data_IF_121446438623
#
_entry.id   IF_121446438623
#
_cell.length_a   1.000
_cell.length_b   1.000
_cell.length_c   1.000
_cell.angle_alpha   90.00
_cell.angle_beta   90.00
_cell.angle_gamma   90.00
#
_symmetry.space_group_name_H-M   'P 1'
#
loop_
_entity.id
_entity.type
_entity.pdbx_description
1 polymer ?
#
# COMPACT_ATOMS: atom_id res chain seq x y z
N UNK A 1 -14.37 -3.75 -4.06
CA UNK A 1 -13.76 -2.55 -4.15
C UNK A 1 -13.15 -2.48 -2.71
N UNK A 2 -12.55 -1.59 -2.61
CA UNK A 2 -11.40 -1.42 -1.68
C UNK A 2 -11.83 -1.00 -0.52
N UNK A 3 -13.18 0.03 -0.71
CA UNK A 3 -13.58 0.41 0.81
C UNK A 3 -15.00 -0.45 0.91
N UNK A 4 -15.80 -1.81 0.71
CA UNK A 4 -16.73 -2.41 0.39
C UNK A 4 -16.64 -2.84 1.99
N UNK A 5 -17.45 -3.18 2.30
CA UNK A 5 -17.99 -4.12 3.94
C UNK A 5 -17.96 -5.79 3.37
N UNK A 6 -18.03 -5.84 2.13
CA UNK A 6 -17.46 -7.01 1.27
C UNK A 6 -16.13 -7.46 1.62
N UNK A 7 -15.03 -6.48 1.91
CA UNK A 7 -13.93 -6.59 1.67
C UNK A 7 -13.42 -7.35 3.31
N UNK A 8 -13.26 -9.06 3.15
CA UNK A 8 -12.86 -9.41 4.36
C UNK A 8 -11.80 -10.18 4.62
N UNK A 9 -10.87 -10.37 5.58
CA UNK A 9 -9.68 -10.70 5.83
C UNK A 9 -9.97 -12.40 4.86
N UNK A 10 -11.42 -12.99 5.73
CA UNK A 10 -11.01 -14.43 5.25
C UNK A 10 -11.21 -14.13 3.68
N UNK A 11 -11.93 -13.78 2.97
CA UNK A 11 -12.11 -14.00 1.23
C UNK A 11 -10.63 -13.62 1.02
N UNK A 12 -10.09 -12.64 1.54
CA UNK A 12 -8.94 -12.01 0.68
C UNK A 12 -7.95 -13.94 0.98
N UNK A 13 -7.88 -13.78 2.35
CA UNK A 13 -6.95 -15.08 2.78
C UNK A 13 -7.37 -16.00 2.12
N UNK A 14 -8.21 -16.80 1.49
CA UNK A 14 -8.63 -17.92 0.78
C UNK A 14 -8.82 -17.62 -0.65
N UNK A 15 -8.87 -16.41 -1.06
CA UNK A 15 -8.07 -16.50 -2.79
C UNK A 15 -6.45 -16.20 -2.77
N UNK A 16 -6.09 -15.84 -1.57
CA UNK A 16 -4.26 -15.51 -1.96
C UNK A 16 -3.65 -16.77 -1.38
N UNK A 17 -4.21 -17.77 -0.34
CA UNK A 17 -3.63 -18.25 0.39
C UNK A 17 -2.47 -19.23 0.00
N UNK A 18 -1.96 -19.67 -1.64
CA UNK A 18 -1.48 -20.38 -2.20
C UNK A 18 -1.02 -19.71 -3.16
N UNK A 19 -0.98 -18.66 -3.42
CA UNK A 19 -0.74 -17.57 -4.38
C UNK A 19 1.10 -17.32 -4.32
N UNK A 20 1.79 -17.43 -5.20
CA UNK A 20 3.03 -16.97 -5.15
C UNK A 20 3.77 -15.65 -5.43
N UNK A 21 2.81 -14.82 -5.77
CA UNK A 21 2.50 -13.24 -6.23
C UNK A 21 3.09 -12.55 -5.08
N UNK A 22 3.72 -11.44 -5.09
CA UNK A 22 3.92 -10.37 -4.09
C UNK A 22 2.88 -9.51 -3.57
N UNK A 23 2.55 -8.90 -2.17
CA UNK A 23 1.44 -8.45 -1.76
C UNK A 23 1.17 -7.30 -2.13
N UNK A 24 2.32 -6.75 -2.82
CA UNK A 24 2.55 -5.02 -3.59
C UNK A 24 1.67 -5.81 -4.53
N UNK A 25 2.06 -6.67 -5.32
CA UNK A 25 1.23 -6.75 -6.70
C UNK A 25 -0.19 -7.41 -6.42
N UNK A 26 -0.39 -7.84 -5.69
CA UNK A 26 -1.90 -8.65 -5.65
C UNK A 26 -2.89 -6.89 -5.01
N UNK A 27 -1.86 -6.00 -4.20
CA UNK A 27 -2.85 -5.19 -3.87
C UNK A 27 -3.38 -4.18 -4.97
N UNK A 28 -2.91 -4.13 -6.39
CA UNK A 28 -2.92 -3.66 -7.73
C UNK A 28 -3.54 -4.04 -8.51
N UNK A 29 -4.27 -5.77 -8.53
CA UNK A 29 -4.78 -6.33 -8.90
C UNK A 29 -6.38 -5.89 -8.77
N UNK A 30 -6.81 -4.95 -9.67
CA UNK A 30 -8.13 -4.39 -9.77
C UNK A 30 -9.25 -5.33 -9.79
N UNK A 31 -9.24 -6.48 -10.35
CA UNK A 31 -10.20 -7.63 -9.89
C UNK A 31 -10.32 -8.24 -8.60
N UNK A 32 -9.10 -8.02 -7.65
CA UNK A 32 -8.93 -8.74 -6.76
C UNK A 32 -9.73 -7.45 -5.62
N UNK A 33 -9.13 -6.06 -5.41
CA UNK A 33 -9.00 -5.15 -5.19
C UNK A 33 -9.22 -4.04 -5.89
N UNK A 34 -10.66 -3.58 -5.94
CA UNK A 34 -10.73 -2.18 -6.61
C UNK A 34 -10.37 -0.74 -6.14
N UNK A 35 -9.68 0.18 -7.00
CA UNK A 35 -9.35 1.15 -6.26
C UNK A 35 -7.91 1.52 -5.87
N UNK A 36 -7.12 0.37 -5.58
CA UNK A 36 -5.70 0.80 -5.23
C UNK A 36 -4.74 1.11 -6.04
N UNK A 37 -3.86 2.35 -5.71
CA UNK A 37 -3.13 2.54 -7.03
C UNK A 37 -1.65 2.07 -6.53
N UNK A 38 -0.74 2.34 -7.77
CA UNK A 38 0.65 1.95 -7.01
C UNK A 38 1.18 2.99 -5.64
N UNK A 39 0.62 4.41 -5.66
CA UNK A 39 0.87 5.17 -4.41
C UNK A 39 0.47 4.73 -3.29
N UNK A 40 -0.58 4.80 -3.26
CA UNK A 40 -1.27 3.93 -2.23
C UNK A 40 -1.33 2.30 -2.08
N UNK A 41 -0.47 1.94 -2.49
CA UNK A 41 0.01 0.19 -2.22
C UNK A 41 1.41 0.97 -1.46
N UNK A 42 1.94 1.31 -1.75
CA UNK A 42 3.27 1.60 -1.34
C UNK A 42 2.77 2.10 0.23
N UNK A 43 2.37 3.19 0.33
CA UNK A 43 1.38 3.77 1.66
C UNK A 43 1.03 2.75 2.37
N UNK A 44 -0.01 2.07 1.98
CA UNK A 44 -0.70 0.88 2.86
C UNK A 44 0.18 0.05 3.17
N UNK A 45 1.02 -0.92 2.68
CA UNK A 45 2.25 -2.04 3.01
C UNK A 45 3.00 -1.26 3.98
N UNK A 46 3.12 0.23 4.16
CA UNK A 46 4.13 0.70 4.99
C UNK A 46 3.13 0.87 6.38
N UNK A 47 1.90 1.49 6.10
CA UNK A 47 1.23 1.59 7.48
C UNK A 47 0.77 0.22 8.48
N UNK A 48 0.69 -0.81 7.67
CA UNK A 48 0.83 -2.25 8.06
C UNK A 48 1.69 -2.66 8.20
N UNK A 49 2.94 -2.43 8.16
CA UNK A 49 4.20 -3.14 8.26
C UNK A 49 4.80 -3.93 7.57
N UNK A 50 4.13 -4.42 6.75
CA UNK A 50 4.27 -5.94 5.70
C UNK A 50 5.16 -5.56 4.04
N UNK A 51 6.08 -6.49 4.64
CA UNK A 51 7.03 -6.17 3.32
C UNK A 51 6.20 -5.98 2.15
N UNK A 52 6.23 -5.27 0.75
CA UNK A 52 5.97 -5.59 -0.29
C UNK A 52 6.36 -6.61 -1.08
N UNK A 53 7.41 -7.60 -0.34
CA UNK A 53 8.11 -8.50 -0.87
C UNK A 53 7.11 -10.06 -0.62
N UNK A 54 6.49 -9.62 0.50
CA UNK A 54 5.72 -10.74 1.39
C UNK A 54 4.76 -11.35 0.31
N UNK A 55 4.91 -12.42 -0.09
CA UNK A 55 3.92 -13.59 -1.16
C UNK A 55 2.78 -13.77 -0.57
N UNK A 56 1.63 -13.63 -1.14
CA UNK A 56 0.36 -13.69 -0.61
C UNK A 56 0.38 -15.25 0.35
N UNK A 57 0.82 -16.23 -0.34
CA UNK A 57 0.92 -17.71 0.32
C UNK A 57 1.60 -17.47 1.76
N UNK A 58 2.25 -16.18 2.44
CA UNK A 58 3.06 -16.30 3.50
C UNK A 58 2.32 -15.18 4.80
N UNK A 59 1.23 -15.12 3.91
CA UNK A 59 0.36 -14.06 4.71
C UNK A 59 -0.42 -14.87 5.65
N UNK A 60 -0.34 -14.70 7.16
CA UNK A 60 -1.72 -15.22 7.89
C UNK A 60 -2.56 -14.41 7.98
N UNK A 61 -3.95 -14.73 8.03
CA UNK A 61 -4.95 -14.04 8.34
C UNK A 61 -5.08 -12.90 9.02
N UNK A 62 -4.17 -12.72 10.44
CA UNK A 62 -3.86 -11.88 11.48
C UNK A 62 -3.14 -10.62 10.41
N UNK A 63 -2.50 -10.81 9.84
CA UNK A 63 -1.71 -10.15 8.82
C UNK A 63 -2.42 -9.57 7.75
N UNK A 64 -3.36 -10.12 7.50
CA UNK A 64 -4.55 -9.43 6.45
C UNK A 64 -5.52 -8.68 6.99
N UNK A 65 -5.62 -9.21 8.47
CA UNK A 65 -6.49 -7.98 8.96
C UNK A 65 -5.93 -6.56 9.63
N UNK A 66 -4.95 -6.32 9.57
CA UNK A 66 -4.17 -5.34 9.61
C UNK A 66 -4.00 -4.56 8.47
N UNK A 67 -4.24 -5.51 7.38
CA UNK A 67 -3.48 -4.69 6.22
C UNK A 67 -5.39 -4.35 5.30
N UNK A 68 -6.55 -5.13 5.59
CA UNK A 68 -7.65 -4.09 5.37
C UNK A 68 -7.78 -2.86 6.11
N UNK A 69 -7.28 -3.21 7.58
CA UNK A 69 -7.76 -2.05 8.36
C UNK A 69 -6.99 -0.55 7.69
N UNK A 70 -5.32 -1.03 7.42
CA UNK A 70 -4.54 0.08 6.86
C UNK A 70 -4.99 0.31 5.12
N UNK A 71 -5.82 -0.31 4.20
CA UNK A 71 -6.49 0.17 3.55
C UNK A 71 -7.16 0.96 3.59
N UNK A 72 -8.25 0.66 4.51
CA UNK A 72 -9.51 1.87 5.03
C UNK A 72 -9.42 2.95 5.59
N UNK A 73 -8.28 2.72 6.33
CA UNK A 73 -7.67 4.11 6.87
C UNK A 73 -7.06 4.98 5.76
N UNK A 74 -6.11 4.22 5.14
CA UNK A 74 -5.46 5.06 3.70
C UNK A 74 -6.28 5.84 2.71
N UNK A 75 -6.97 5.04 2.18
CA UNK A 75 -7.87 5.25 1.57
C UNK A 75 -8.83 6.48 1.68
N UNK A 76 -9.18 6.15 2.91
CA UNK A 76 -10.30 7.43 3.65
C UNK A 76 -9.74 8.53 4.27
N UNK A 77 -8.71 8.34 4.02
CA UNK A 77 -7.78 9.62 4.32
C UNK A 77 -7.59 10.31 3.05
N UNK A 78 -6.82 9.63 1.73
CA UNK A 78 -7.26 9.62 0.33
C UNK A 78 -8.36 10.83 0.19
N UNK A 79 -8.92 10.04 0.08
CA UNK A 79 -10.79 10.88 -0.38
C UNK A 79 -10.73 12.48 0.67
N UNK A 80 -10.41 12.37 1.95
CA UNK A 80 -10.78 13.35 2.49
C UNK A 80 -9.61 14.46 1.89
N UNK A 81 -8.53 14.27 1.57
CA UNK A 81 -7.67 15.35 0.16
C UNK A 81 -7.67 15.47 -0.57
N UNK A 82 -8.94 14.86 -1.26
CA UNK A 82 -9.19 15.34 -2.72
C UNK A 82 -8.90 14.16 -4.01
N UNK A 83 -8.41 12.91 -3.90
CA UNK A 83 -8.33 11.97 -4.83
C UNK A 83 -6.89 11.95 -4.24
N UNK A 84 -5.94 11.28 -5.04
CA UNK A 84 -4.80 10.51 -5.26
C UNK A 84 -4.27 10.15 -6.23
N UNK A 85 -4.91 10.87 -7.86
CA UNK A 85 -4.19 10.05 -8.91
C UNK A 85 -2.93 10.63 -9.33
N UNK A 86 -1.92 10.72 -10.13
CA UNK A 86 -0.62 11.95 -10.60
C UNK A 86 -1.09 12.74 -11.45
N UNK A 87 -2.34 12.53 -11.70
CA UNK A 87 -3.76 13.74 -12.90
C UNK A 87 -3.52 14.53 -11.85
N UNK A 88 -4.41 14.01 -10.20
CA UNK A 88 -4.77 15.49 -9.80
C UNK A 88 -3.46 16.15 -9.42
N UNK A 89 -2.62 15.34 -8.68
CA UNK A 89 -1.34 15.42 -8.28
C UNK A 89 -0.62 16.34 -9.05
N UNK A 90 -1.09 16.98 -10.46
CA UNK A 90 -0.15 17.81 -11.29
C UNK A 90 -0.93 19.11 -11.70
N UNK A 91 -2.42 18.95 -10.97
CA UNK A 91 -3.46 19.88 -11.58
C UNK A 91 -3.45 20.81 -10.70
N UNK A 92 -2.80 21.18 -9.67
CA UNK A 92 -3.23 21.57 -8.38
C UNK A 92 -2.01 22.04 -7.47
N UNK A 93 -1.60 23.78 -7.80
CA UNK A 93 -0.46 23.84 -6.69
C UNK A 93 -0.68 23.43 -5.35
N UNK A 94 -1.58 24.32 -4.79
CA UNK A 94 -1.16 24.44 -3.64
C UNK A 94 -1.43 22.90 -2.80
N UNK A 95 -2.41 22.24 -3.82
CA UNK A 95 -3.21 21.17 -3.15
C UNK A 95 -1.83 19.92 -3.40
N UNK A 96 -1.53 20.02 -4.75
CA UNK A 96 0.15 18.66 -5.00
C UNK A 96 0.88 19.19 -3.82
N UNK A 97 1.51 19.91 -3.19
CA UNK A 97 2.42 19.68 -2.48
C UNK A 97 2.07 19.64 -0.90
N UNK A 98 0.22 19.91 -0.35
CA UNK A 98 -0.39 19.39 0.39
C UNK A 98 0.00 17.91 0.60
N UNK A 99 -0.22 17.22 -0.86
CA UNK A 99 -0.57 15.21 -1.05
C UNK A 99 0.93 14.68 -0.95
N UNK A 100 1.99 15.52 -1.12
CA UNK A 100 3.35 15.08 -1.96
C UNK A 100 3.49 14.51 0.32
N UNK A 101 3.26 15.85 1.21
CA UNK A 101 3.47 16.00 2.39
C UNK A 101 2.60 14.95 4.04
N UNK A 102 1.71 14.66 3.06
CA UNK A 102 0.97 13.24 3.94
C UNK A 102 1.60 12.04 3.34
N UNK A 103 2.23 11.61 2.33
CA UNK A 103 3.01 10.61 1.99
C UNK A 103 3.87 10.02 3.30
N UNK A 104 4.64 8.54 3.63
CA UNK A 104 5.44 8.63 4.40
C UNK A 104 6.38 7.59 3.66
N UNK A 105 5.85 7.41 2.79
CA UNK A 105 7.45 6.46 1.97
C UNK A 105 6.95 6.66 0.37
N UNK A 106 5.88 7.05 -0.04
CA UNK A 106 5.91 7.17 -2.13
C UNK A 106 7.03 8.28 -2.11
N UNK A 107 8.14 8.57 -3.19
CA UNK A 107 8.87 9.34 -3.72
C UNK A 107 9.88 9.59 -2.30
N UNK A 108 9.80 9.02 -1.13
CA UNK A 108 11.00 9.58 0.14
C UNK A 108 11.84 8.39 0.39
N UNK A 109 12.53 7.64 -1.31
CA UNK A 109 13.88 7.19 -0.82
C UNK A 109 14.86 7.91 -0.27
N UNK A 110 15.65 7.42 0.71
CA UNK A 110 16.86 7.92 1.33
C UNK A 110 16.00 8.99 2.56
N UNK A 111 14.68 8.54 3.00
CA UNK A 111 14.19 9.34 4.06
C UNK A 111 14.33 8.57 5.60
N UNK A 112 15.13 8.97 6.38
CA UNK A 112 15.10 7.76 8.00
C UNK A 112 13.58 7.95 8.45
N UNK A 113 13.41 7.04 8.91
CA UNK A 113 12.10 6.93 9.49
C UNK A 113 12.41 5.69 10.70
N UNK A 114 12.30 6.06 12.12
CA UNK A 114 12.23 4.60 13.06
C UNK A 114 13.40 4.01 13.29
N UNK A 115 14.29 4.39 12.99
CA UNK A 115 15.44 4.34 12.63
C UNK A 115 15.79 2.94 11.52
N UNK A 116 15.44 3.52 10.32
CA UNK A 116 15.16 2.57 9.13
C UNK A 116 15.26 4.25 7.88
N UNK A 117 15.53 3.73 6.56
CA UNK A 117 15.24 4.22 5.80
C UNK A 117 14.74 3.78 4.43
N UNK A 118 14.21 5.12 4.21
CA UNK A 118 13.07 4.27 2.98
C UNK A 118 13.70 3.66 1.69
N UNK A 119 13.61 2.72 1.24
CA UNK A 119 14.04 2.00 0.21
C UNK A 119 13.34 1.96 -1.38
N UNK A 120 13.44 2.23 -2.20
CA UNK A 120 12.81 1.98 -3.76
C UNK A 120 13.84 0.98 -4.23
N UNK A 121 12.46 0.29 -4.84
CA UNK A 121 12.94 -1.40 -5.71
C UNK A 121 11.90 -1.31 -6.80
N UNK A 122 11.77 -2.00 -7.84
CA UNK A 122 11.03 -1.81 -8.68
C UNK A 122 10.34 -3.05 -9.30
N UNK A 123 9.12 -3.26 -8.95
CA UNK A 123 8.79 -4.76 -8.92
C UNK A 123 7.35 -4.63 -10.19
N UNK A 124 7.56 -5.51 -10.99
CA UNK A 124 6.62 -6.06 -12.53
C UNK A 124 6.49 -4.34 -13.27
N UNK A 125 7.75 -3.85 -13.15
CA UNK A 125 7.84 -2.82 -14.04
C UNK A 125 7.49 -1.54 -13.44
N UNK A 126 7.27 -1.52 -12.19
CA UNK A 126 6.85 -0.04 -11.18
C UNK A 126 7.89 -0.04 -9.61
N UNK A 127 7.67 1.32 -9.75
CA UNK A 127 8.19 1.60 -8.17
C UNK A 127 7.84 1.31 -6.89
N UNK A 128 8.16 0.82 -6.14
CA UNK A 128 7.88 0.56 -4.61
C UNK A 128 8.57 0.97 -3.56
N UNK A 129 8.25 2.03 -2.82
CA UNK A 129 8.86 2.78 -1.47
C UNK A 129 8.75 1.91 -0.32
N UNK A 130 9.75 2.11 0.24
CA UNK A 130 9.19 0.68 1.85
C UNK A 130 10.23 0.99 2.65
N UNK A 131 10.38 0.60 3.49
CA UNK A 131 11.62 -0.06 5.12
C UNK A 131 11.76 -0.92 5.54
N UNK A 132 12.47 -1.39 4.96
CA UNK A 132 12.76 -2.94 4.75
C UNK A 132 12.97 -3.28 6.54
N UNK A 133 13.71 -2.66 7.17
CA UNK A 133 13.40 -3.19 8.74
C UNK A 133 12.26 -2.63 9.67
N UNK A 134 11.28 -2.24 9.52
CA UNK A 134 10.27 -1.90 9.59
C UNK A 134 9.02 -2.52 8.93
N UNK A 135 9.39 -3.04 7.87
CA UNK A 135 8.06 -4.05 7.38
C UNK A 135 8.98 -4.92 6.34
N UNK A 136 9.57 -6.17 7.85
CA UNK A 136 10.41 -7.41 7.73
C UNK A 136 9.96 -8.81 7.96
N UNK A 137 7.85 -8.37 7.89
CA UNK A 137 7.00 -9.67 8.12
C UNK A 137 6.47 -10.80 7.16
N UNK A 138 7.28 -12.07 7.11
CA UNK A 138 7.67 -12.78 6.27
C UNK A 138 6.62 -13.66 6.42
#
# INVERSE_FOLDING_TARGET
DALSPDLTAQKIFKKISKSEVPIKQILLNQKLIAGIGNIYASEILFDSKISPLTLGKDLEISLIMKLIKSIRKILKKAIKYGGSSIRDYRSTDGTLGNFQSNFKVYNKEGKKIGGDKVKKIVQYGRSTFYCPKLQNNK
#
